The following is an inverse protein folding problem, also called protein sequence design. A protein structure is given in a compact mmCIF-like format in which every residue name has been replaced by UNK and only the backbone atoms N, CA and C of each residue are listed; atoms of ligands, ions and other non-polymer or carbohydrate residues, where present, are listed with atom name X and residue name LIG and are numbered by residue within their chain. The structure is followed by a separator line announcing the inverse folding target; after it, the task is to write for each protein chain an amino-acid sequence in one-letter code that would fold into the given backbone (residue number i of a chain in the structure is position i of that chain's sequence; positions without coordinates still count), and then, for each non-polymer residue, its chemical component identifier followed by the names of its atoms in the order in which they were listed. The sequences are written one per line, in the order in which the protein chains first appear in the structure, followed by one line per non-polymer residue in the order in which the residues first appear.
data_IF_763855798704
#
_entry.id   IF_763855798704
#
_cell.length_a   1.000
_cell.length_b   1.000
_cell.length_c   1.000
_cell.angle_alpha   90.00
_cell.angle_beta   90.00
_cell.angle_gamma   90.00
#
_symmetry.space_group_name_H-M   'P 1'
#
loop_
_entity.id
_entity.type
_entity.pdbx_description
1 polymer ?
#
# COMPACT_ATOMS: atom_id res chain seq x y z
N UNK A 1 -2.62 25.93 18.49
CA UNK A 1 -4.51 24.87 18.24
C UNK A 1 -3.38 23.84 18.19
N UNK A 2 -3.54 22.39 18.78
CA UNK A 2 -3.28 21.26 18.82
C UNK A 2 -4.97 20.89 17.92
N UNK A 3 -4.97 20.47 17.15
CA UNK A 3 -6.31 19.78 16.52
C UNK A 3 -5.93 18.14 17.37
N UNK A 4 -6.75 17.89 18.28
CA UNK A 4 -6.66 17.20 18.95
C UNK A 4 -7.31 15.64 18.84
N UNK A 5 -6.45 14.55 18.28
CA UNK A 5 -7.32 13.05 17.81
C UNK A 5 -8.31 13.00 19.13
N UNK A 6 -9.48 13.26 18.43
CA UNK A 6 -10.97 12.83 18.98
C UNK A 6 -11.19 11.54 19.08
N UNK A 7 -12.00 10.69 19.95
CA UNK A 7 -12.34 9.31 20.47
C UNK A 7 -13.12 8.82 19.31
N UNK A 8 -13.64 9.44 18.28
CA UNK A 8 -14.09 8.99 16.85
C UNK A 8 -13.23 8.44 15.98
N UNK A 9 -12.17 8.85 15.90
CA UNK A 9 -11.24 7.72 15.40
C UNK A 9 -11.22 6.42 15.99
N UNK A 10 -11.41 6.28 16.75
CA UNK A 10 -11.44 5.00 17.21
C UNK A 10 -12.08 3.45 16.46
N UNK A 11 -13.04 4.29 16.27
CA UNK A 11 -14.92 3.69 15.79
C UNK A 11 -14.25 3.43 13.89
N UNK A 12 -13.47 4.55 13.43
CA UNK A 12 -13.07 4.39 12.10
C UNK A 12 -11.86 3.37 12.17
N UNK A 13 -11.46 3.01 12.92
CA UNK A 13 -9.37 2.25 13.24
C UNK A 13 -10.74 1.30 12.83
N UNK A 14 -11.97 0.60 13.87
CA UNK A 14 -12.03 -0.52 13.77
C UNK A 14 -12.72 -0.90 12.25
N UNK A 15 -13.51 -0.38 11.88
CA UNK A 15 -14.13 -0.27 10.46
C UNK A 15 -12.73 -0.07 9.05
N UNK A 16 -12.01 0.48 9.43
CA UNK A 16 -11.00 -0.04 8.38
C UNK A 16 -10.58 -1.07 8.93
N UNK A 17 -9.87 -2.05 9.54
CA UNK A 17 -9.61 -3.21 9.97
C UNK A 17 -10.55 -4.41 9.47
N UNK A 18 -12.05 -3.74 9.65
CA UNK A 18 -12.95 -4.57 8.81
C UNK A 18 -12.73 -4.09 7.25
N UNK A 19 -12.73 -3.34 6.59
CA UNK A 19 -12.15 -3.27 5.27
C UNK A 19 -11.29 -3.63 4.92
N UNK A 20 -9.99 -4.25 5.52
CA UNK A 20 -9.15 -4.45 5.52
C UNK A 20 -9.27 -5.81 5.95
N UNK A 21 -10.22 -6.89 5.61
CA UNK A 21 -10.63 -8.22 6.23
C UNK A 21 -9.65 -8.80 7.05
N UNK A 22 -10.19 -9.02 8.15
CA UNK A 22 -10.09 -9.68 9.29
C UNK A 22 -9.61 -11.30 8.70
N UNK A 23 -9.94 -11.64 7.65
CA UNK A 23 -9.60 -12.95 7.51
C UNK A 23 -8.14 -13.34 6.57
N UNK A 24 -7.94 -12.34 6.22
CA UNK A 24 -6.50 -12.56 4.65
C UNK A 24 -5.25 -11.80 5.14
N UNK A 25 -4.75 -11.65 6.52
CA UNK A 25 -3.44 -11.95 7.10
C UNK A 25 -3.82 -12.06 8.30
N UNK A 26 -2.35 -13.34 8.08
CA UNK A 26 -1.84 -14.06 9.44
C UNK A 26 -1.00 -12.99 10.11
N UNK A 27 -1.36 -13.13 11.43
CA UNK A 27 -0.82 -11.89 12.54
C UNK A 27 0.81 -11.52 12.26
N UNK A 28 1.48 -12.41 11.31
CA UNK A 28 2.87 -11.36 10.88
C UNK A 28 2.99 -10.67 9.99
N UNK A 29 1.87 -10.40 9.78
CA UNK A 29 1.20 -9.24 8.20
C UNK A 29 1.08 -7.66 9.42
N UNK A 30 0.55 -8.11 10.17
CA UNK A 30 -0.10 -6.36 11.35
C UNK A 30 1.37 -5.57 11.47
N UNK A 31 2.46 -6.22 12.01
CA UNK A 31 3.68 -5.69 12.63
C UNK A 31 4.24 -5.39 11.52
N UNK A 32 3.81 -4.50 10.54
CA UNK A 32 4.42 -3.94 9.03
C UNK A 32 4.38 -2.86 9.09
N UNK A 33 5.37 -2.12 8.84
CA UNK A 33 5.44 -0.63 8.78
C UNK A 33 5.92 -0.15 7.59
N UNK A 34 4.97 1.02 7.28
CA UNK A 34 5.23 1.99 6.09
C UNK A 34 6.01 3.32 6.38
N UNK A 35 6.64 3.88 5.89
CA UNK A 35 7.34 5.14 5.78
C UNK A 35 6.87 6.03 4.75
N UNK A 36 6.08 6.90 5.87
CA UNK A 36 5.10 8.33 5.34
C UNK A 36 5.44 9.53 5.61
N UNK A 37 5.49 10.35 4.78
CA UNK A 37 5.92 12.20 4.60
C UNK A 37 4.37 12.55 5.45
N UNK A 38 4.08 12.70 6.25
CA UNK A 38 2.77 13.80 7.25
C UNK A 38 3.20 14.81 8.11
N UNK A 39 2.90 15.56 7.35
CA UNK A 39 3.25 16.75 7.99
C UNK A 39 4.35 17.90 8.15
N UNK A 40 5.31 17.08 6.80
CA UNK A 40 6.47 17.54 6.67
C UNK A 40 8.19 16.63 7.09
N UNK A 41 7.05 15.64 7.70
CA UNK A 41 7.69 14.76 8.57
C UNK A 41 7.93 13.47 8.21
N UNK A 42 8.86 12.92 7.77
CA UNK A 42 8.94 11.01 7.84
C UNK A 42 8.46 10.70 9.09
N UNK A 43 7.68 9.97 9.17
CA UNK A 43 7.31 8.75 10.21
C UNK A 43 7.05 7.59 9.66
N UNK A 44 7.50 6.27 10.57
CA UNK A 44 7.18 5.01 10.19
C UNK A 44 5.52 4.89 11.21
N UNK A 45 4.65 4.61 10.65
CA UNK A 45 3.54 4.34 10.76
C UNK A 45 3.41 2.33 10.55
N UNK A 46 2.35 1.87 10.76
CA UNK A 46 2.03 0.81 10.71
C UNK A 46 1.12 0.71 9.46
N UNK A 47 1.15 -0.45 8.59
CA UNK A 47 0.55 -0.29 7.39
C UNK A 47 -0.68 -0.19 7.44
N UNK A 48 -1.43 -0.49 8.34
CA UNK A 48 -2.88 -0.53 8.42
C UNK A 48 -3.36 0.88 8.93
N UNK A 49 -2.51 2.05 8.94
CA UNK A 49 -2.95 3.42 9.58
C UNK A 49 -2.44 4.03 8.44
N UNK A 50 -2.42 3.18 6.84
CA UNK A 50 -2.03 4.47 5.78
C UNK A 50 -3.36 4.76 5.20
N UNK A 51 -3.79 5.78 4.92
CA UNK A 51 -5.26 6.09 4.11
C UNK A 51 -4.60 6.91 2.73
N UNK A 52 -5.70 6.83 1.98
CA UNK A 52 -5.81 7.99 0.74
C UNK A 52 -5.20 9.42 1.30
N UNK A 53 -4.39 9.48 0.17
CA UNK A 53 -3.67 10.60 -0.07
C UNK A 53 -2.65 10.84 1.11
N UNK A 54 -1.75 9.84 1.53
CA UNK A 54 -0.78 9.91 2.37
C UNK A 54 0.54 9.63 1.25
N UNK A 55 1.49 10.05 1.53
CA UNK A 55 2.80 10.34 0.55
C UNK A 55 3.59 9.39 1.38
N UNK A 56 3.59 7.76 0.52
CA UNK A 56 4.49 7.02 1.23
C UNK A 56 6.08 6.80 0.28
N UNK A 57 6.82 6.86 0.97
CA UNK A 57 8.57 6.43 0.53
C UNK A 57 8.19 5.12 -0.04
N UNK A 58 9.17 4.79 -1.32
CA UNK A 58 9.28 3.09 -1.61
C UNK A 58 10.65 3.06 -1.70
N UNK A 59 10.95 2.01 -1.63
CA UNK A 59 12.30 1.76 -1.75
C UNK A 59 12.73 0.04 -2.15
N UNK A 60 13.55 -0.46 -2.41
CA UNK A 60 14.46 -1.46 -2.71
C UNK A 60 14.63 -2.22 -1.89
N UNK A 61 13.36 -3.59 -1.75
CA UNK A 61 13.09 -3.96 -0.70
C UNK A 61 11.96 -4.13 -0.22
N UNK A 62 10.77 -3.23 -0.34
CA UNK A 62 9.87 -3.19 0.08
C UNK A 62 8.66 -3.78 -0.46
N UNK A 63 7.56 -4.65 -0.02
CA UNK A 63 6.55 -5.11 -0.77
C UNK A 63 5.53 -4.10 -0.48
N UNK A 64 4.72 -3.29 -1.59
CA UNK A 64 3.72 -2.24 -1.40
C UNK A 64 2.15 -3.12 -1.02
N UNK A 65 1.58 -2.23 -0.11
CA UNK A 65 0.16 -2.32 0.89
C UNK A 65 -1.04 -1.85 0.03
N UNK A 66 -0.46 -0.45 -0.86
CA UNK A 66 -1.78 0.42 -1.17
C UNK A 66 -1.36 0.52 -2.64
N UNK A 67 -2.19 0.71 -3.27
CA UNK A 67 -2.30 1.22 -4.46
C UNK A 67 -1.80 3.14 -5.00
N UNK A 68 -1.32 3.24 -5.19
CA UNK A 68 -0.56 4.60 -5.39
C UNK A 68 -0.07 5.34 -6.94
N UNK A 69 -0.62 6.66 -7.14
CA UNK A 69 0.66 7.65 -8.34
C UNK A 69 2.01 7.84 -7.73
N UNK A 70 2.93 7.51 -8.75
CA UNK A 70 4.06 7.43 -8.46
C UNK A 70 4.55 9.28 -8.80
N UNK A 71 5.29 10.02 -7.68
CA UNK A 71 5.84 11.70 -7.35
C UNK A 71 6.85 11.60 -7.35
N UNK A 72 7.87 10.99 -6.92
CA UNK A 72 9.26 10.91 -7.10
C UNK A 72 9.68 9.20 -8.01
N UNK A 73 10.60 9.47 -8.40
CA UNK A 73 11.55 8.10 -8.93
C UNK A 73 12.66 8.27 -9.57
N UNK A 74 13.90 7.41 -8.68
CA UNK A 74 15.34 7.57 -8.58
C UNK A 74 15.39 5.98 -8.98
N UNK A 75 15.38 5.81 -10.47
CA UNK A 75 15.52 4.11 -10.97
C UNK A 75 14.71 3.26 -10.48
N UNK A 76 13.50 3.51 -10.01
CA UNK A 76 12.76 3.01 -9.37
C UNK A 76 12.31 2.20 -10.37
N UNK A 77 12.42 0.23 -9.99
CA UNK A 77 11.96 -0.53 -10.81
C UNK A 77 11.73 -1.39 -9.79
N UNK A 78 10.64 -2.08 -10.46
CA UNK A 78 9.10 -3.21 -9.97
C UNK A 78 9.50 -4.83 -10.75
N UNK A 79 9.14 -5.48 -10.35
CA UNK A 79 9.25 -7.14 -10.73
C UNK A 79 7.81 -7.23 -11.25
N UNK A 80 8.00 -8.09 -13.10
CA UNK A 80 6.94 -8.26 -13.34
C UNK A 80 7.31 -9.77 -13.81
N UNK A 81 8.08 -10.59 -13.49
CA UNK A 81 8.89 -11.65 -13.89
C UNK A 81 7.98 -12.42 -13.11
N UNK A 82 6.80 -12.71 -12.51
CA UNK A 82 5.81 -13.31 -12.11
C UNK A 82 4.70 -14.18 -13.69
N UNK A 83 4.73 -12.68 -15.03
CA UNK A 83 3.78 -13.16 -15.64
C UNK A 83 4.71 -13.88 -16.65
N UNK A 84 6.40 -13.63 -16.44
CA UNK A 84 7.06 -14.20 -17.72
C UNK A 84 8.42 -15.39 -17.66
N UNK A 85 8.37 -15.36 -16.57
CA UNK A 85 9.68 -16.47 -15.68
C UNK A 85 11.10 -16.00 -16.16
N UNK A 86 10.76 -14.33 -16.72
CA UNK A 86 12.42 -13.91 -17.04
C UNK A 86 12.50 -12.58 -16.37
N UNK A 87 13.49 -12.14 -15.16
CA UNK A 87 13.97 -10.73 -15.00
C UNK A 87 13.88 -9.81 -15.74
N UNK A 88 12.48 -9.63 -16.26
CA UNK A 88 12.59 -8.18 -16.66
C UNK A 88 11.75 -7.54 -15.46
N UNK A 89 12.47 -6.45 -15.47
CA UNK A 89 12.02 -5.11 -14.45
C UNK A 89 11.75 -4.11 -15.57
N UNK A 90 10.61 -3.73 -14.66
CA UNK A 90 9.84 -2.42 -15.54
C UNK A 90 10.35 -1.00 -14.74
N UNK A 91 10.61 -0.12 -15.43
CA UNK A 91 10.96 1.36 -14.81
C UNK A 91 10.17 2.17 -14.29
N UNK A 92 10.03 2.70 -13.50
CA UNK A 92 8.61 3.06 -12.94
C UNK A 92 8.97 4.90 -13.24
N UNK A 93 8.20 5.35 -14.13
CA UNK A 93 8.74 6.90 -14.00
C UNK A 93 7.30 7.56 -13.05
N UNK A 94 7.53 9.02 -13.17
CA UNK A 94 6.66 9.79 -12.62
C UNK A 94 5.23 9.72 -13.43
N UNK A 95 4.01 9.87 -12.84
CA UNK A 95 2.91 9.90 -13.07
C UNK A 95 2.07 8.29 -13.11
N UNK A 96 3.22 7.20 -13.14
CA UNK A 96 2.36 5.84 -13.24
C UNK A 96 1.95 5.08 -12.08
N UNK A 97 1.52 4.57 -12.05
CA UNK A 97 0.21 4.19 -11.03
C UNK A 97 0.86 2.73 -10.88
N UNK A 98 1.22 2.70 -9.46
CA UNK A 98 1.94 1.28 -9.08
C UNK A 98 0.89 0.89 -8.30
N UNK A 99 0.58 -0.73 -8.01
CA UNK A 99 -0.67 -1.54 -7.51
C UNK A 99 -0.17 -2.24 -5.87
N UNK A 100 -1.01 -2.43 -5.01
CA UNK A 100 -0.86 -2.86 -3.97
C UNK A 100 -0.55 -5.04 -4.35
N UNK A 101 0.38 -5.27 -3.56
CA UNK A 101 1.27 -6.43 -3.85
C UNK A 101 2.42 -6.56 -4.80
N UNK A 102 3.09 -5.28 -4.95
CA UNK A 102 4.37 -4.78 -6.06
C UNK A 102 4.98 -5.36 -4.90
N UNK A 103 6.51 -5.83 -5.58
CA UNK A 103 7.49 -5.93 -5.05
C UNK A 103 8.94 -4.55 -6.07
N UNK A 104 8.97 -3.99 -5.09
CA UNK A 104 10.00 -3.14 -5.60
C UNK A 104 11.87 -3.37 -4.96
N UNK A 105 12.24 -3.74 -6.44
CA UNK A 105 13.88 -4.23 -6.77
C UNK A 105 15.07 -3.49 -6.83
N UNK A 106 14.41 -2.26 -6.79
CA UNK A 106 15.35 -1.46 -6.94
C UNK A 106 15.04 -0.10 -7.33
N UNK A 107 15.98 0.99 -6.67
CA UNK A 107 15.86 2.47 -6.84
C UNK A 107 14.86 3.28 -5.60
N UNK A 108 14.37 4.33 -5.47
CA UNK A 108 13.41 4.74 -4.28
C UNK A 108 13.12 5.39 -4.98
N UNK A 109 11.65 6.21 -4.94
CA UNK A 109 10.46 6.72 -5.06
C UNK A 109 9.55 7.34 -3.92
N UNK A 110 8.46 8.33 -4.09
CA UNK A 110 6.94 8.89 -3.53
C UNK A 110 6.56 8.30 -4.50
N UNK A 111 4.84 7.77 -3.64
CA UNK A 111 3.78 7.71 -4.30
C UNK A 111 2.81 8.42 -3.33
N UNK A 112 2.10 9.04 -3.93
CA UNK A 112 0.21 9.20 -3.31
C UNK A 112 -0.19 8.06 -3.16
N UNK A 113 -0.95 7.76 -2.10
CA UNK A 113 -1.52 6.80 -1.86
C UNK A 113 -3.35 7.07 -2.57
N UNK A 114 -3.58 6.16 -3.58
CA UNK A 114 -4.97 6.28 -4.13
C UNK A 114 -5.78 4.89 -3.61
N UNK A 115 -5.80 4.17 -3.13
CA UNK A 115 -6.18 2.68 -2.73
C UNK A 115 -5.72 1.99 -1.85
N UNK A 116 -6.17 1.99 -0.98
CA UNK A 116 -6.10 1.06 0.85
C UNK A 116 -6.74 -0.28 0.63
N UNK A 117 -6.94 -1.45 1.11
CA UNK A 117 -7.27 -2.30 1.62
C UNK A 117 -8.51 -3.08 0.24
N UNK A 118 -9.34 -3.87 0.94
CA UNK A 118 -10.97 -3.55 -0.64
C UNK A 118 -11.00 -2.53 -1.48
N UNK A 119 -10.41 -1.79 -1.29
CA UNK A 119 -10.23 -0.22 -2.67
C UNK A 119 -8.71 -0.46 -2.91
N UNK A 120 -7.86 -1.67 -3.47
CA UNK A 120 -6.79 -1.58 -3.99
C UNK A 120 -7.53 -2.69 -5.32
N UNK A 121 -6.79 -2.71 -6.42
CA UNK A 121 -6.91 -3.60 -7.28
C UNK A 121 -6.92 -4.98 -6.75
N UNK A 122 -6.08 -5.26 -6.30
CA UNK A 122 -5.75 -6.60 -5.48
C UNK A 122 -6.70 -6.89 -4.60
N UNK A 123 -7.04 -6.02 -3.48
CA UNK A 123 -8.03 -6.42 -2.76
C UNK A 123 -9.58 -6.82 -3.47
N UNK A 124 -9.94 -5.55 -4.55
CA UNK A 124 -10.74 -5.70 -5.14
C UNK A 124 -11.08 -7.44 -5.66
N UNK A 125 -9.86 -7.76 -6.64
CA UNK A 125 -9.93 -8.73 -6.97
C UNK A 125 -10.41 -10.53 -6.04
N UNK A 126 -9.31 -9.98 -4.59
CA UNK A 126 -9.58 -10.90 -3.67
C UNK A 126 -11.23 -10.82 -3.18
N UNK A 127 -11.60 -9.40 -3.12
CA UNK A 127 -12.93 -9.71 -2.53
C UNK A 127 -14.10 -10.69 -3.35
N UNK A 128 -13.88 -10.17 -5.32
CA UNK A 128 -14.72 -10.75 -5.44
C UNK A 128 -14.94 -12.70 -5.84
N UNK A 129 -13.25 -12.84 -5.97
CA UNK A 129 -13.13 -14.41 -5.72
C UNK A 129 -13.82 -14.75 -4.53
N UNK A 130 -13.63 -14.44 -3.21
CA UNK A 130 -14.30 -14.63 -2.07
C UNK A 130 -15.78 -14.80 -2.21
N UNK A 131 -16.25 -14.15 -3.00
CA UNK A 131 -17.84 -14.26 -3.03
C UNK A 131 -18.13 -15.71 -4.32
N UNK A 132 -17.48 -15.37 -5.44
CA UNK A 132 -17.56 -17.01 -6.40
C UNK A 132 -17.39 -18.07 -5.88
N UNK A 133 -16.37 -18.44 -4.72
CA UNK A 133 -16.34 -19.32 -3.99
C UNK A 133 -17.17 -20.15 -2.84
N UNK A 134 -18.38 -19.53 -3.07
CA UNK A 134 -19.15 -19.38 -1.92
C UNK A 134 -20.57 -20.10 -2.83
N UNK A 135 -20.58 -20.63 -3.83
CA UNK A 135 -21.44 -21.52 -4.40
C UNK A 135 -20.86 -22.73 -4.90
#
# INVERSE_FOLDING_TARGET
MRLGLDASNQIDLEERRSAFGKNQWSGTKLDRQATVLRNGKIQQIPIVEVVVGDVCHVKAGDKLWADGLVIESKDLKIDESELTGEADFVNIRIGVMILADTDVKHGTGKMVVTGVGIYTLTGAIDWIMGHVSRD
#
